data_IF_276894690039
#
_entry.id   IF_276894690039
#
_cell.length_a   1.000
_cell.length_b   1.000
_cell.length_c   1.000
_cell.angle_alpha   90.00
_cell.angle_beta   90.00
_cell.angle_gamma   90.00
#
_symmetry.space_group_name_H-M   'P 1'
#
loop_
_entity.id
_entity.type
_entity.pdbx_description
1 polymer ?
#
# COMPACT_ATOMS: atom_id res chain seq x y z
N UNK A 1 -2.49 -26.00 2.88
CA UNK A 1 -2.30 -24.73 1.98
C UNK A 1 -0.89 -24.37 1.25
N UNK A 2 -0.69 -24.19 0.18
CA UNK A 2 0.52 -22.96 -0.40
C UNK A 2 0.21 -22.17 -1.16
N UNK A 3 -0.83 -21.72 -0.73
CA UNK A 3 -1.37 -20.00 -1.30
C UNK A 3 -0.18 -19.17 -1.25
N UNK A 4 -0.55 -18.32 -2.19
CA UNK A 4 0.55 -17.05 -2.10
C UNK A 4 -0.55 -16.33 -0.54
N UNK A 5 0.45 -15.74 0.18
CA UNK A 5 0.11 -14.54 1.31
C UNK A 5 -0.57 -13.76 -0.03
N UNK A 6 -2.27 -13.10 0.57
CA UNK A 6 -2.67 -12.08 0.19
C UNK A 6 -2.34 -11.11 1.24
N UNK A 7 -1.82 -9.78 -0.09
CA UNK A 7 -2.22 -8.57 0.77
C UNK A 7 -2.99 -7.57 0.49
N UNK A 8 -3.42 -6.40 1.43
CA UNK A 8 -4.77 -6.19 1.57
C UNK A 8 -4.02 -4.11 2.30
N UNK A 9 -4.69 -2.94 1.63
CA UNK A 9 -4.08 -1.56 2.35
C UNK A 9 -5.14 -1.72 3.35
N UNK A 10 -4.89 -1.12 4.00
CA UNK A 10 -5.76 -0.85 5.40
C UNK A 10 -6.92 0.23 5.32
N UNK A 11 -8.15 -0.09 5.27
CA UNK A 11 -9.17 0.18 5.15
C UNK A 11 -9.63 -0.29 4.37
N UNK A 12 -9.46 -1.57 2.83
CA UNK A 12 -10.08 -1.92 2.00
C UNK A 12 -10.66 -3.60 2.64
N UNK A 13 -12.00 -3.71 2.24
CA UNK A 13 -12.43 -5.29 2.57
C UNK A 13 -11.43 -5.93 1.97
N UNK A 14 -11.42 -7.24 2.42
CA UNK A 14 -10.72 -9.02 2.14
C UNK A 14 -11.32 -9.48 1.92
N UNK A 15 -11.56 -9.50 0.38
CA UNK A 15 -12.13 -10.85 -0.27
C UNK A 15 -11.44 -11.80 -0.52
N UNK A 16 -11.55 -12.86 0.01
CA UNK A 16 -10.74 -13.99 -0.16
C UNK A 16 -11.40 -14.67 -1.21
N UNK A 17 -11.51 -14.59 -2.69
CA UNK A 17 -11.76 -15.24 -3.66
C UNK A 17 -10.94 -15.73 -4.24
N UNK A 18 -10.88 -17.02 -4.94
CA UNK A 18 -10.08 -17.64 -5.61
C UNK A 18 -9.11 -18.38 -5.47
N UNK A 19 -8.69 -18.43 -4.16
CA UNK A 19 -7.73 -18.85 -3.64
C UNK A 19 -7.22 -20.58 -3.46
N UNK A 20 -8.56 -21.08 -4.03
CA UNK A 20 -8.30 -22.60 -3.84
C UNK A 20 -8.94 -23.14 -3.20
N UNK A 21 -9.54 -22.68 -1.71
CA UNK A 21 -10.23 -23.48 -0.61
C UNK A 21 -11.41 -24.55 -1.23
N UNK A 22 -11.18 -25.29 -0.71
CA UNK A 22 -12.10 -26.60 -1.09
C UNK A 22 -12.11 -27.41 0.35
N UNK A 23 -13.97 -28.35 0.49
CA UNK A 23 -13.85 -28.77 1.58
C UNK A 23 -14.41 -29.82 0.80
N UNK A 24 -14.38 -31.11 1.24
CA UNK A 24 -15.03 -32.70 1.06
C UNK A 24 -15.43 -33.19 2.17
N UNK A 25 -16.06 -34.42 1.70
CA UNK A 25 -16.72 -35.18 2.85
C UNK A 25 -16.89 -34.39 4.10
N UNK A 26 -17.55 -33.04 4.35
CA UNK A 26 -18.14 -32.47 6.02
C UNK A 26 -19.76 -32.63 6.30
N UNK A 27 -19.78 -32.08 6.97
CA UNK A 27 -21.06 -31.49 7.87
C UNK A 27 -21.86 -30.32 7.50
N UNK A 28 -20.37 -29.35 7.91
CA UNK A 28 -20.57 -28.04 8.29
C UNK A 28 -19.24 -27.69 8.60
N UNK A 29 -18.49 -26.64 8.10
CA UNK A 29 -17.77 -25.48 7.81
C UNK A 29 -17.82 -24.28 8.27
N UNK A 30 -17.09 -23.77 8.95
CA UNK A 30 -17.10 -22.14 9.43
C UNK A 30 -15.72 -21.78 8.87
N UNK A 31 -15.52 -20.52 9.18
CA UNK A 31 -14.07 -19.68 8.88
C UNK A 31 -14.14 -19.43 10.94
N UNK A 32 -12.69 -18.96 11.00
CA UNK A 32 -12.39 -18.23 12.65
C UNK A 32 -11.12 -17.27 11.77
N UNK A 33 -11.12 -16.46 13.06
CA UNK A 33 -10.01 -15.31 12.17
C UNK A 33 -9.50 -15.06 13.60
N UNK A 34 -8.24 -14.27 13.70
CA UNK A 34 -6.94 -14.03 14.87
C UNK A 34 -7.29 -12.54 14.44
N UNK A 35 -7.51 -11.40 13.74
CA UNK A 35 -7.89 -10.38 13.49
C UNK A 35 -8.55 -9.41 14.74
N UNK A 36 -8.77 -8.52 14.66
CA UNK A 36 -9.89 -7.57 15.74
C UNK A 36 -11.29 -6.96 14.53
N UNK A 37 -11.27 -7.75 13.45
CA UNK A 37 -12.50 -7.09 12.95
C UNK A 37 -13.07 -8.14 12.60
N UNK A 38 -13.87 -8.47 11.41
CA UNK A 38 -15.11 -9.60 11.47
C UNK A 38 -15.06 -10.02 9.98
N UNK A 39 -15.81 -11.43 10.11
CA UNK A 39 -16.18 -11.84 8.59
C UNK A 39 -17.53 -11.34 8.71
N UNK A 40 -17.99 -11.13 6.88
CA UNK A 40 -18.97 -10.65 6.79
C UNK A 40 -20.23 -11.72 6.99
N UNK A 41 -21.36 -11.87 7.86
CA UNK A 41 -22.10 -12.69 8.00
C UNK A 41 -22.84 -13.86 6.97
N UNK A 42 -22.72 -12.80 5.50
CA UNK A 42 -23.43 -13.38 4.27
C UNK A 42 -22.41 -14.39 3.82
N UNK A 43 -20.93 -14.43 3.95
CA UNK A 43 -19.67 -15.10 3.30
C UNK A 43 -18.96 -15.93 3.88
N UNK A 44 -19.29 -16.05 5.54
CA UNK A 44 -18.93 -17.48 6.94
C UNK A 44 -19.02 -18.25 6.72
N UNK A 45 -20.35 -18.72 5.36
CA UNK A 45 -20.59 -20.36 5.31
C UNK A 45 -20.12 -20.30 3.81
N UNK A 46 -19.49 -19.72 3.17
CA UNK A 46 -19.21 -19.96 1.94
C UNK A 46 -17.57 -20.29 1.58
N UNK A 47 -16.94 -20.55 0.34
CA UNK A 47 -15.44 -21.00 0.27
C UNK A 47 -14.82 -19.39 0.08
N UNK A 48 -15.64 -18.45 -0.16
CA UNK A 48 -14.59 -17.16 -0.34
C UNK A 48 -15.15 -16.40 0.29
N UNK A 49 -14.72 -16.22 2.38
CA UNK A 49 -15.56 -15.50 2.80
C UNK A 49 -14.99 -14.13 2.88
N UNK A 50 -15.65 -13.19 3.32
CA UNK A 50 -15.09 -11.87 2.83
C UNK A 50 -14.53 -11.13 4.90
N UNK A 51 -13.19 -11.22 4.82
CA UNK A 51 -13.43 -10.34 6.19
C UNK A 51 -13.58 -8.73 6.16
N UNK A 52 -13.84 -8.17 7.22
CA UNK A 52 -13.72 -6.88 7.33
C UNK A 52 -12.85 -6.32 8.09
N UNK A 53 -12.09 -5.53 8.13
CA UNK A 53 -10.63 -5.43 8.99
C UNK A 53 -11.33 -4.51 10.49
N UNK A 54 -10.73 -4.46 11.43
CA UNK A 54 -11.07 -3.06 12.06
C UNK A 54 -10.35 -2.07 11.98
N UNK A 55 -10.83 -1.33 13.14
CA UNK A 55 -10.39 0.33 12.62
C UNK A 55 -8.72 0.15 13.35
N UNK A 56 -8.01 0.73 11.81
CA UNK A 56 -6.48 0.57 12.01
C UNK A 56 -6.02 -0.70 12.06
N UNK A 57 -6.91 -1.91 11.48
CA UNK A 57 -5.92 -3.22 11.85
C UNK A 57 -5.11 -3.31 10.61
N UNK A 58 -3.96 -3.59 11.38
CA UNK A 58 -2.69 -3.96 10.28
C UNK A 58 -1.97 -4.94 10.78
N UNK A 59 -1.47 -5.33 9.99
CA UNK A 59 -0.18 -6.85 10.42
C UNK A 59 -1.07 -7.85 9.46
N UNK A 60 -0.57 -9.61 10.08
CA UNK A 60 -1.11 -10.53 9.44
C UNK A 60 -2.38 -10.93 10.03
N UNK A 61 -2.91 -11.52 9.82
CA UNK A 61 -3.93 -12.07 10.06
C UNK A 61 -4.33 -13.32 9.79
N UNK A 62 -4.65 -14.30 10.45
CA UNK A 62 -4.76 -15.75 10.16
C UNK A 62 -6.35 -16.17 9.50
N UNK A 63 -7.01 -16.53 8.88
CA UNK A 63 -8.13 -17.13 8.30
C UNK A 63 -8.48 -18.54 8.58
N UNK A 64 -8.91 -18.98 9.38
CA UNK A 64 -9.10 -20.60 9.53
C UNK A 64 -10.32 -20.89 9.11
N UNK A 65 -10.36 -22.13 8.14
CA UNK A 65 -11.43 -22.96 7.90
C UNK A 65 -11.62 -24.21 8.58
N UNK A 66 -12.48 -24.19 9.00
CA UNK A 66 -12.92 -25.67 9.97
C UNK A 66 -13.93 -26.61 9.53
N UNK A 67 -13.74 -27.86 9.33
CA UNK A 67 -14.99 -28.63 8.66
C UNK A 67 -15.08 -29.91 9.30
N UNK A 68 -16.74 -29.72 9.96
CA UNK A 68 -16.79 -31.07 10.81
C UNK A 68 -17.19 -32.26 9.96
N UNK A 69 -16.84 -33.12 10.63
CA UNK A 69 -17.11 -34.27 9.91
C UNK A 69 -18.50 -34.95 9.40
N UNK A 70 -19.03 -35.70 8.49
CA UNK A 70 -20.25 -36.87 8.61
C UNK A 70 -19.97 -37.83 9.16
N UNK A 71 -21.19 -37.63 10.21
CA UNK A 71 -21.74 -39.16 10.67
C UNK A 71 -21.18 -40.55 10.00
N UNK A 72 -20.56 -41.47 10.05
CA UNK A 72 -19.91 -42.35 11.31
C UNK A 72 -18.51 -41.92 11.94
N UNK A 73 -18.47 -40.89 11.06
CA UNK A 73 -16.78 -40.42 11.25
C UNK A 73 -16.95 -38.87 12.30
N UNK A 74 -16.16 -39.01 13.56
CA UNK A 74 -16.04 -37.91 14.06
C UNK A 74 -14.66 -37.29 14.16
N UNK A 75 -14.34 -35.95 15.10
CA UNK A 75 -13.37 -35.31 14.61
C UNK A 75 -14.05 -33.62 13.91
N UNK A 76 -13.19 -32.70 14.12
CA UNK A 76 -12.91 -31.81 13.13
C UNK A 76 -11.55 -31.62 12.44
N UNK A 77 -11.38 -31.57 10.44
CA UNK A 77 -9.98 -30.82 9.88
C UNK A 77 -10.16 -29.07 9.96
N UNK A 78 -9.08 -28.65 10.41
CA UNK A 78 -8.61 -27.11 9.81
C UNK A 78 -7.50 -27.03 8.95
N UNK A 79 -7.85 -26.50 8.02
CA UNK A 79 -6.33 -25.56 7.63
C UNK A 79 -6.44 -23.81 7.70
N UNK A 80 -5.15 -22.96 7.62
CA UNK A 80 -5.39 -22.09 7.40
C UNK A 80 -4.35 -21.02 6.45
N UNK A 81 -5.12 -19.78 6.21
CA UNK A 81 -4.09 -19.04 5.94
C UNK A 81 -4.19 -17.27 6.33
N UNK A 82 -2.39 -17.11 6.08
CA UNK A 82 -2.31 -15.53 6.51
C UNK A 82 -2.54 -14.73 4.81
N UNK A 83 -3.62 -13.76 6.03
CA UNK A 83 -3.79 -12.10 4.95
C UNK A 83 -3.20 -11.51 5.74
N UNK A 84 -1.93 -10.40 5.23
CA UNK A 84 -1.59 -9.08 5.66
C UNK A 84 -1.72 -8.04 5.27
N UNK A 85 -2.52 -6.73 6.03
CA UNK A 85 -2.82 -5.79 5.70
C UNK A 85 -1.85 -4.54 5.89
N UNK A 86 -1.94 -4.20 5.23
CA UNK A 86 -0.49 -3.14 4.77
C UNK A 86 -1.00 -1.63 5.50
N UNK A 87 -0.23 -0.87 5.91
CA UNK A 87 -0.62 0.65 6.40
C UNK A 87 -0.34 1.22 5.08
N UNK A 88 -1.10 2.62 4.89
CA UNK A 88 -1.21 3.32 3.20
C UNK A 88 0.08 4.10 4.08
N UNK A 89 0.66 4.04 2.88
CA UNK A 89 2.05 5.34 2.85
C UNK A 89 1.95 6.39 3.07
N UNK A 90 2.64 7.12 3.66
CA UNK A 90 2.63 8.35 4.54
C UNK A 90 4.03 9.32 4.08
N UNK A 91 3.69 10.67 3.74
CA UNK A 91 4.89 11.32 3.45
C UNK A 91 4.59 12.58 3.74
N UNK A 92 5.89 12.89 4.30
CA UNK A 92 5.73 14.84 4.33
C UNK A 92 7.45 15.32 4.35
N UNK A 93 7.17 16.63 3.65
CA UNK A 93 8.10 17.45 2.49
C UNK A 93 8.57 18.68 4.46
N UNK A 94 9.61 19.12 3.74
CA UNK A 94 10.05 19.92 5.21
C UNK A 94 9.35 21.10 4.37
N UNK A 95 9.75 22.79 4.64
CA UNK A 95 8.78 23.89 4.49
C UNK A 95 9.44 24.38 2.87
N UNK A 96 9.11 25.02 2.53
CA UNK A 96 9.95 25.58 1.19
C UNK A 96 10.75 26.85 1.93
N UNK A 97 11.82 26.92 0.75
CA UNK A 97 12.99 27.61 0.98
C UNK A 97 13.66 27.83 -0.53
N UNK A 98 14.87 29.06 -0.39
CA UNK A 98 15.40 29.85 -1.05
C UNK A 98 16.43 29.41 -1.44
N UNK A 99 17.48 29.33 -2.29
CA UNK A 99 19.01 29.10 -3.02
C UNK A 99 19.00 30.32 -3.69
N UNK A 100 20.35 30.42 -3.83
CA UNK A 100 21.25 31.52 -4.64
C UNK A 100 21.25 30.70 -5.91
N UNK A 101 20.48 31.51 -7.74
CA UNK A 101 21.38 30.98 -8.98
C UNK A 101 22.61 30.52 -9.02
N UNK A 102 22.43 29.20 -9.76
CA UNK A 102 23.74 28.52 -9.38
C UNK A 102 23.88 27.55 -8.31
N UNK A 103 23.38 27.73 -7.37
CA UNK A 103 23.44 26.96 -5.83
C UNK A 103 22.21 25.33 -6.47
N UNK A 104 22.74 23.92 -5.97
CA UNK A 104 22.13 22.89 -6.34
C UNK A 104 20.96 22.69 -4.95
N UNK A 105 19.76 22.39 -5.16
CA UNK A 105 19.11 22.25 -4.19
C UNK A 105 19.17 21.37 -3.62
N UNK A 106 19.58 20.96 -2.26
CA UNK A 106 19.91 19.87 -1.54
C UNK A 106 18.37 19.83 -0.64
N UNK A 107 17.36 18.73 -1.04
CA UNK A 107 16.38 18.16 -0.33
C UNK A 107 16.67 17.89 1.15
N UNK A 108 16.07 18.10 1.98
CA UNK A 108 16.32 17.75 3.33
C UNK A 108 15.30 17.71 4.53
N UNK A 109 15.16 16.59 5.11
CA UNK A 109 14.04 16.56 6.22
C UNK A 109 12.52 16.31 5.59
N UNK A 110 12.70 15.67 4.33
CA UNK A 110 11.50 14.46 4.04
C UNK A 110 11.64 13.20 4.83
N UNK A 111 10.19 12.72 5.11
CA UNK A 111 10.12 12.01 6.13
C UNK A 111 8.89 10.98 5.15
N UNK A 112 9.04 9.61 5.08
CA UNK A 112 7.89 8.77 4.96
C UNK A 112 7.88 7.76 5.18
N UNK A 113 6.80 6.97 5.62
CA UNK A 113 6.80 5.45 5.80
C UNK A 113 5.82 4.82 5.52
N UNK A 114 5.54 3.60 5.38
CA UNK A 114 5.19 2.19 4.50
C UNK A 114 5.12 2.23 3.15
N UNK A 115 5.88 2.74 2.58
CA UNK A 115 6.72 3.16 1.25
C UNK A 115 7.73 1.82 0.57
N UNK A 116 7.11 1.55 -0.63
CA UNK A 116 8.23 0.58 -1.22
C UNK A 116 8.69 1.36 -2.40
N UNK A 117 8.23 2.62 -3.14
CA UNK A 117 8.61 3.38 -4.10
C UNK A 117 8.42 4.89 -3.72
N UNK A 118 10.14 5.12 -4.04
CA UNK A 118 9.86 6.95 -4.68
C UNK A 118 9.81 7.50 -5.09
N UNK A 119 9.66 8.39 -5.74
CA UNK A 119 9.54 8.93 -7.10
C UNK A 119 9.59 10.38 -7.08
N UNK A 120 10.26 11.69 -7.08
CA UNK A 120 10.86 12.87 -7.34
C UNK A 120 10.31 13.02 -8.64
N UNK A 121 9.89 14.11 -8.67
CA UNK A 121 9.44 14.70 -9.79
C UNK A 121 9.81 16.56 -9.68
N UNK A 122 10.06 17.22 -10.98
CA UNK A 122 9.85 18.88 -10.93
C UNK A 122 9.26 19.26 -12.13
N UNK A 123 8.49 20.35 -11.60
CA UNK A 123 7.55 20.98 -12.53
C UNK A 123 7.34 22.41 -12.71
N UNK A 124 6.40 23.29 -13.44
CA UNK A 124 6.24 24.93 -13.18
C UNK A 124 5.05 25.38 -12.62
N UNK A 125 4.25 23.67 -12.39
CA UNK A 125 2.82 24.32 -11.90
C UNK A 125 2.80 23.59 -10.50
N UNK A 126 1.90 23.57 -9.19
CA UNK A 126 1.94 23.09 -8.46
C UNK A 126 0.92 21.45 -8.51
N UNK A 127 0.16 21.37 -9.54
CA UNK A 127 -0.33 20.40 -9.79
C UNK A 127 0.64 19.40 -10.19
N UNK A 128 1.60 19.93 -10.79
CA UNK A 128 2.89 18.36 -11.58
C UNK A 128 2.88 18.90 -12.95
N UNK A 129 1.91 19.50 -13.50
CA UNK A 129 2.15 19.86 -14.97
C UNK A 129 3.11 21.21 -15.01
N UNK A 130 3.75 21.16 -16.83
CA UNK A 130 4.36 21.95 -17.24
C UNK A 130 3.86 22.53 -18.28
N UNK A 131 4.10 23.60 -18.79
CA UNK A 131 3.73 24.79 -19.42
C UNK A 131 5.15 24.03 -21.25
N UNK A 132 4.05 23.89 -22.33
CA UNK A 132 5.36 23.20 -23.39
C UNK A 132 6.34 24.00 -23.97
N UNK A 133 7.63 23.48 -23.50
CA UNK A 133 8.71 23.70 -23.99
C UNK A 133 9.74 24.15 -22.59
N UNK A 134 9.00 23.60 -21.57
CA UNK A 134 10.02 24.08 -20.41
C UNK A 134 10.76 22.67 -20.32
N UNK A 135 11.91 22.79 -19.67
CA UNK A 135 13.11 21.40 -19.68
C UNK A 135 13.05 21.86 -18.22
N UNK A 136 12.99 20.53 -17.43
CA UNK A 136 12.75 20.68 -15.74
C UNK A 136 14.10 20.34 -15.73
N UNK A 137 14.98 21.00 -14.64
CA UNK A 137 15.93 20.45 -14.19
C UNK A 137 16.38 18.69 -13.80
N UNK A 138 17.42 18.87 -13.06
CA UNK A 138 18.06 17.15 -12.59
C UNK A 138 18.17 16.42 -11.29
N UNK A 139 17.42 15.32 -11.09
CA UNK A 139 17.96 14.78 -9.55
C UNK A 139 18.79 13.82 -9.96
N UNK A 140 19.70 14.15 -8.55
CA UNK A 140 20.90 12.78 -8.62
C UNK A 140 20.35 11.70 -8.41
N UNK A 141 19.39 11.51 -7.74
CA UNK A 141 18.81 10.32 -7.75
C UNK A 141 17.22 10.77 -7.10
N UNK A 142 15.84 10.35 -8.37
CA UNK A 142 14.94 10.71 -7.82
C UNK A 142 14.34 9.67 -6.96
N UNK A 143 14.84 8.23 -6.38
CA UNK A 143 14.05 7.28 -6.15
C UNK A 143 14.99 7.46 -4.50
N UNK A 144 15.13 8.54 -3.93
CA UNK A 144 15.45 8.69 -2.71
C UNK A 144 14.76 9.71 -1.86
N UNK A 145 14.54 9.38 -0.55
CA UNK A 145 13.66 10.53 0.15
C UNK A 145 14.66 12.18 0.26
N UNK A 146 16.28 11.96 0.26
CA UNK A 146 16.30 13.60 0.25
C UNK A 146 17.69 13.74 -0.86
N UNK A 147 17.35 13.94 -2.11
CA UNK A 147 17.83 13.58 -3.32
C UNK A 147 18.97 15.29 -3.30
N UNK A 148 19.69 15.67 -4.61
CA UNK A 148 20.19 16.98 -4.56
C UNK A 148 19.20 17.58 -6.09
N UNK A 149 18.51 18.47 -5.90
CA UNK A 149 18.28 18.67 -7.22
C UNK A 149 18.90 19.77 -8.37
N UNK A 150 19.33 20.12 -9.46
CA UNK A 150 20.23 20.85 -9.99
C UNK A 150 19.23 21.73 -11.07
N UNK A 151 18.88 22.98 -10.42
CA UNK A 151 18.09 23.55 -11.62
C UNK A 151 18.42 24.05 -12.97
N UNK A 152 17.51 23.83 -14.03
CA UNK A 152 17.63 23.61 -15.28
C UNK A 152 17.63 25.48 -15.56
N UNK A 153 17.99 26.07 -16.61
CA UNK A 153 17.89 27.36 -16.31
C UNK A 153 16.48 28.06 -16.94
N UNK A 154 15.70 27.16 -17.10
CA UNK A 154 13.92 27.59 -17.52
C UNK A 154 13.45 27.82 -15.84
N UNK A 155 13.87 26.68 -15.12
CA UNK A 155 13.59 27.36 -12.90
C UNK A 155 14.36 28.45 -13.03
N UNK A 156 15.21 28.69 -13.25
CA UNK A 156 16.37 30.25 -13.15
C UNK A 156 15.49 30.96 -13.33
N UNK A 157 15.06 31.39 -15.02
CA UNK A 157 14.53 31.99 -15.59
C UNK A 157 12.94 32.62 -14.73
N UNK A 158 12.36 31.31 -14.41
CA UNK A 158 11.13 30.77 -13.80
C UNK A 158 11.43 31.76 -11.99
N UNK A 159 12.60 31.81 -11.82
CA UNK A 159 12.69 32.41 -10.59
C UNK A 159 12.12 30.91 -9.29
N UNK A 160 11.18 30.13 -9.76
CA UNK A 160 10.69 28.91 -8.29
C UNK A 160 10.65 27.91 -9.30
N UNK A 161 10.73 26.62 -9.00
CA UNK A 161 10.67 25.27 -9.00
C UNK A 161 9.61 24.47 -8.31
N UNK A 162 8.91 23.64 -8.56
CA UNK A 162 7.75 22.43 -7.61
C UNK A 162 8.95 21.52 -7.97
N UNK A 163 8.99 20.98 -6.58
CA UNK A 163 9.77 19.56 -6.39
C UNK A 163 8.41 18.86 -5.74
N UNK A 164 7.88 17.62 -6.12
CA UNK A 164 6.95 16.86 -6.06
C UNK A 164 7.04 15.33 -5.58
N UNK A 165 7.17 14.89 -4.07
CA UNK A 165 7.41 13.73 -4.39
C UNK A 165 5.98 12.88 -4.41
N UNK A 166 6.54 11.87 -5.01
CA UNK A 166 5.26 10.62 -4.69
C UNK A 166 5.49 9.17 -3.52
N UNK A 167 5.71 8.86 -3.23
CA UNK A 167 5.28 7.36 -2.59
C UNK A 167 4.24 6.32 -2.66
N UNK A 168 4.29 4.93 -2.91
CA UNK A 168 3.83 4.36 -2.96
C UNK A 168 3.79 2.97 -2.24
N UNK A 169 2.84 2.09 -2.58
CA UNK A 169 3.21 0.61 -1.51
C UNK A 169 2.53 -0.42 -2.94
N UNK A 170 2.87 -2.15 -2.58
CA UNK A 170 1.90 -2.51 -3.61
C UNK A 170 1.06 -3.21 -3.24
N UNK A 171 0.78 -3.07 -1.48
CA UNK A 171 -0.85 -3.35 -1.51
C UNK A 171 -1.59 -2.25 -1.54
N UNK A 172 -1.21 -1.39 -1.12
CA UNK A 172 -2.21 -0.35 -1.59
C UNK A 172 -2.53 0.41 -2.67
N UNK A 173 -1.33 0.68 -3.93
CA UNK A 173 -1.57 1.23 -5.08
C UNK A 173 -1.68 2.11 -5.42
N UNK A 174 -1.92 3.17 -4.06
CA UNK A 174 -2.13 4.76 -4.40
C UNK A 174 -0.62 5.31 -4.28
N UNK A 175 -0.73 6.41 -4.81
CA UNK A 175 0.18 7.09 -4.88
C UNK A 175 -0.04 8.65 -3.44
N UNK A 176 0.85 8.57 -2.45
CA UNK A 176 0.43 9.56 -1.80
C UNK A 176 1.68 10.66 -2.17
N UNK A 177 1.04 12.61 -2.37
CA UNK A 177 1.72 13.31 -2.67
C UNK A 177 1.97 14.29 -1.45
#
# INVERSE_FOLDING_TARGET
WSGTSLSFCDGDDVIVSGNGASVTNFSTFTWSHTGIGSIDPSSINTLNPKYIPGINETGDIVLTLTATSIAPCTGDVSDSMIVTIQSQPTVAVGPDFTVCEGSNINIVNTIAANEDTIIWTSSQNSDGSSLGGYVSGTFTNNAILNPSYTPSQDDIDLGYVYLTIRVSNLACGTFVT
#
